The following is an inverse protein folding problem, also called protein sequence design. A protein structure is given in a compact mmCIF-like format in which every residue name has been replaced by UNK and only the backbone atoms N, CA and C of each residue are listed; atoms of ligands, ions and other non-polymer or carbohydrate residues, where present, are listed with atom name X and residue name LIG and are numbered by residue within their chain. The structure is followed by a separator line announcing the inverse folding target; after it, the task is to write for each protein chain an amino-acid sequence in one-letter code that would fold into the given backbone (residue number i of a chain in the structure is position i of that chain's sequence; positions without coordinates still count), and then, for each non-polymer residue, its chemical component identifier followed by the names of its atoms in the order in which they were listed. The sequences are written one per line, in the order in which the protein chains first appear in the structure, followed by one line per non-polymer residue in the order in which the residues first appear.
data_IF_594530805078
#
_entry.id   IF_594530805078
#
_cell.length_a   1.000
_cell.length_b   1.000
_cell.length_c   1.000
_cell.angle_alpha   90.00
_cell.angle_beta   90.00
_cell.angle_gamma   90.00
#
_symmetry.space_group_name_H-M   'P 1'
#
loop_
_entity.id
_entity.type
_entity.pdbx_description
1 polymer ?
#
# COMPACT_ATOMS: atom_id res chain seq x y z
N UNK A 1 39.21 -10.95 -16.24
CA UNK A 1 38.49 -10.47 -16.74
C UNK A 1 37.55 -9.50 -16.27
N UNK A 2 37.67 -8.14 -15.88
CA UNK A 2 36.68 -7.17 -15.31
C UNK A 2 34.89 -7.66 -15.41
N UNK A 3 34.26 -8.19 -14.57
CA UNK A 3 32.79 -8.21 -14.71
C UNK A 3 32.47 -6.79 -14.18
N UNK A 4 32.54 -5.84 -14.89
CA UNK A 4 31.12 -4.42 -14.88
C UNK A 4 30.28 -4.99 -14.96
N UNK A 5 30.11 -5.26 -13.79
CA UNK A 5 28.75 -5.35 -13.54
C UNK A 5 27.71 -3.86 -13.64
N UNK A 6 26.85 -3.73 -15.04
CA UNK A 6 26.35 -2.51 -14.70
C UNK A 6 24.85 -2.24 -14.35
N UNK A 7 24.58 -1.16 -13.80
CA UNK A 7 23.26 -0.98 -13.43
C UNK A 7 21.98 -1.52 -13.74
N UNK A 8 22.24 -1.52 -15.39
CA UNK A 8 21.62 -2.62 -15.76
C UNK A 8 21.40 -3.95 -15.38
N UNK A 9 22.33 -4.66 -15.49
CA UNK A 9 22.19 -5.84 -14.74
C UNK A 9 21.75 -6.27 -13.35
N UNK A 10 21.84 -5.57 -12.40
CA UNK A 10 21.08 -4.91 -11.06
C UNK A 10 19.68 -4.93 -10.92
N UNK A 11 19.04 -4.13 -12.13
CA UNK A 11 17.75 -3.76 -12.59
C UNK A 11 16.96 -4.62 -13.45
N UNK A 12 17.62 -5.30 -14.59
CA UNK A 12 16.92 -6.99 -14.90
C UNK A 12 16.70 -7.58 -13.99
N UNK A 13 17.67 -8.02 -12.80
CA UNK A 13 16.97 -8.87 -11.80
C UNK A 13 15.44 -9.33 -11.74
N UNK A 14 14.83 -10.53 -12.37
CA UNK A 14 13.52 -11.10 -12.54
C UNK A 14 13.08 -10.66 -10.92
N UNK A 15 11.65 -10.40 -11.17
CA UNK A 15 10.89 -10.11 -9.91
C UNK A 15 11.09 -11.50 -8.35
N UNK A 16 11.56 -12.75 -9.18
CA UNK A 16 11.36 -13.83 -8.24
C UNK A 16 12.69 -13.88 -7.36
N UNK A 17 13.95 -13.16 -8.20
CA UNK A 17 15.85 -13.11 -7.70
C UNK A 17 14.99 -12.36 -6.13
N UNK A 18 15.66 -13.30 -5.21
CA UNK A 18 14.88 -12.52 -3.92
C UNK A 18 15.77 -11.25 -3.58
N UNK A 19 15.31 -10.26 -2.75
CA UNK A 19 16.40 -9.34 -2.21
C UNK A 19 17.80 -9.75 -1.58
N UNK A 20 17.68 -10.93 -1.19
CA UNK A 20 18.30 -11.62 -0.74
C UNK A 20 19.64 -11.77 -1.66
N UNK A 21 19.00 -12.29 -2.98
CA UNK A 21 19.96 -12.54 -3.98
C UNK A 21 20.91 -11.36 -4.82
N UNK A 22 19.84 -10.11 -4.44
CA UNK A 22 20.42 -8.61 -4.80
C UNK A 22 21.85 -8.40 -3.93
N UNK A 23 21.66 -8.81 -2.45
CA UNK A 23 22.11 -8.42 -1.58
C UNK A 23 23.73 -9.14 -1.36
N UNK A 24 23.62 -10.09 -1.85
CA UNK A 24 24.30 -11.25 -2.12
C UNK A 24 25.41 -11.45 -3.26
N UNK A 25 24.40 -10.81 -4.34
CA UNK A 25 25.59 -10.70 -5.61
C UNK A 25 26.19 -9.05 -5.37
N UNK A 26 25.27 -8.33 -4.64
CA UNK A 26 25.63 -6.77 -4.51
C UNK A 26 27.23 -6.90 -3.34
N UNK A 27 27.20 -7.98 -2.40
CA UNK A 27 28.24 -7.98 -1.54
C UNK A 27 29.41 -8.95 -1.91
N UNK A 28 29.31 -9.91 -2.93
CA UNK A 28 30.47 -10.19 -3.98
C UNK A 28 30.58 -9.63 -4.76
N UNK A 29 30.25 -9.04 -5.13
CA UNK A 29 30.85 -7.32 -6.14
C UNK A 29 31.35 -6.22 -5.42
N UNK A 30 30.93 -6.20 -4.33
CA UNK A 30 32.13 -5.55 -3.41
C UNK A 30 32.97 -5.70 -2.77
N UNK A 31 33.02 -6.89 -2.69
CA UNK A 31 34.47 -7.77 -1.64
C UNK A 31 35.76 -8.01 -2.79
N UNK A 32 35.21 -8.01 -4.27
CA UNK A 32 36.16 -8.21 -5.40
C UNK A 32 36.08 -6.73 -5.60
N UNK A 33 35.67 -5.54 -5.13
CA UNK A 33 36.28 -4.56 -5.42
C UNK A 33 37.23 -3.69 -5.37
N UNK A 34 37.79 -3.22 -6.24
CA UNK A 34 39.39 -2.53 -6.05
C UNK A 34 38.92 -1.05 -6.48
N UNK A 35 38.28 -0.38 -5.39
CA UNK A 35 38.36 1.21 -6.92
C UNK A 35 39.27 1.95 -6.65
N UNK A 36 40.01 2.79 -7.27
CA UNK A 36 41.11 3.44 -7.28
C UNK A 36 41.20 4.40 -6.15
N UNK A 37 40.50 4.78 -5.74
CA UNK A 37 39.94 6.07 -4.76
C UNK A 37 38.64 5.52 -3.59
N UNK A 38 38.70 5.35 -2.19
CA UNK A 38 37.44 5.56 -1.30
C UNK A 38 36.37 6.49 -1.97
N UNK A 39 36.75 7.77 -2.94
CA UNK A 39 35.93 8.94 -3.79
C UNK A 39 35.39 8.18 -4.60
N UNK A 40 35.98 7.62 -5.55
CA UNK A 40 35.45 6.60 -6.92
C UNK A 40 34.23 5.69 -6.53
N UNK A 41 34.25 4.80 -5.42
CA UNK A 41 33.73 4.06 -4.73
C UNK A 41 31.93 5.01 -4.12
N UNK A 42 31.95 6.23 -3.24
CA UNK A 42 31.08 6.96 -3.46
C UNK A 42 30.38 7.47 -4.53
N UNK A 43 31.06 7.63 -5.23
CA UNK A 43 30.77 8.53 -6.74
C UNK A 43 29.95 7.76 -7.70
N UNK A 44 30.73 6.76 -8.27
CA UNK A 44 30.64 5.84 -9.48
C UNK A 44 30.16 4.54 -8.85
N UNK A 45 30.19 3.95 -8.02
CA UNK A 45 29.72 2.38 -7.53
C UNK A 45 28.40 2.45 -7.71
N UNK A 46 27.86 1.17 -8.09
CA UNK A 46 26.86 1.49 -8.07
C UNK A 46 26.13 -0.15 -7.40
N UNK A 47 27.04 -0.46 -6.46
CA UNK A 47 26.92 -0.97 -5.26
C UNK A 47 26.89 0.02 -3.82
N UNK A 48 27.43 0.91 -3.82
CA UNK A 48 27.69 2.18 -2.88
C UNK A 48 26.14 2.92 -3.27
N UNK A 49 26.06 3.05 -3.95
CA UNK A 49 24.88 3.93 -4.65
C UNK A 49 23.40 3.03 -4.26
N UNK A 50 23.44 1.81 -3.86
CA UNK A 50 22.25 0.81 -4.12
C UNK A 50 22.34 1.27 -2.36
N UNK A 51 23.19 0.56 -1.71
CA UNK A 51 23.18 0.83 -0.22
C UNK A 51 22.82 2.31 0.45
N UNK A 52 23.48 3.35 -0.49
CA UNK A 52 22.66 4.26 0.33
C UNK A 52 21.26 4.51 0.26
N UNK A 53 21.04 4.04 -1.00
CA UNK A 53 19.32 4.04 -1.24
C UNK A 53 18.49 2.96 -0.38
N UNK A 54 19.33 2.24 0.03
CA UNK A 54 18.42 1.30 1.30
C UNK A 54 18.79 2.10 2.57
N UNK A 55 19.60 2.41 3.08
CA UNK A 55 19.73 2.96 4.23
C UNK A 55 18.53 4.23 4.47
N UNK A 56 18.73 5.54 3.60
CA UNK A 56 18.31 6.60 3.64
C UNK A 56 16.50 5.28 3.52
N UNK A 57 15.79 4.94 2.83
CA UNK A 57 14.67 4.10 2.87
C UNK A 57 14.60 3.84 4.72
N UNK A 58 15.70 2.90 5.09
CA UNK A 58 15.44 3.02 6.49
C UNK A 58 14.67 4.07 7.22
N UNK A 59 16.15 4.48 6.91
CA UNK A 59 15.55 6.05 8.08
C UNK A 59 13.72 6.84 7.56
N UNK A 60 13.47 7.09 6.33
CA UNK A 60 12.77 7.56 6.21
C UNK A 60 11.18 6.60 6.57
N UNK A 61 11.28 5.10 6.20
CA UNK A 61 10.30 4.18 7.14
C UNK A 61 10.22 4.67 8.71
N UNK A 62 11.01 5.06 9.24
CA UNK A 62 10.75 5.16 11.03
C UNK A 62 9.43 6.29 11.10
N UNK A 63 9.43 7.14 10.09
CA UNK A 63 8.55 8.26 10.00
C UNK A 63 7.16 7.23 10.30
N UNK A 64 6.09 7.79 11.08
CA UNK A 64 4.79 7.62 11.24
C UNK A 64 3.85 7.81 10.03
N UNK A 65 4.23 8.76 9.65
CA UNK A 65 3.23 8.88 8.27
C UNK A 65 4.13 8.95 6.71
N UNK A 66 5.07 8.03 6.67
CA UNK A 66 5.97 7.35 5.67
C UNK A 66 4.83 6.77 4.62
N UNK A 67 4.05 6.11 5.14
CA UNK A 67 3.20 5.22 4.39
C UNK A 67 2.12 6.47 3.85
N UNK A 68 1.49 6.97 4.60
CA UNK A 68 0.51 8.45 4.01
C UNK A 68 1.33 8.41 2.89
N UNK A 69 2.27 9.71 2.97
CA UNK A 69 3.27 10.68 2.01
C UNK A 69 3.01 9.40 1.34
N UNK A 70 4.33 8.29 1.10
CA UNK A 70 3.91 7.50 -0.45
C UNK A 70 2.93 7.29 -0.83
N UNK A 71 1.68 6.78 -0.54
CA UNK A 71 0.66 6.59 -1.14
C UNK A 71 -0.37 7.62 -1.64
N UNK A 72 0.11 8.90 -0.99
CA UNK A 72 -0.67 10.07 -1.82
C UNK A 72 0.16 10.20 -2.64
N UNK A 73 1.43 10.37 -2.60
CA UNK A 73 3.08 10.32 -3.86
C UNK A 73 2.57 9.56 -4.89
N UNK A 74 1.95 8.19 -4.43
CA UNK A 74 1.38 6.95 -5.68
C UNK A 74 0.38 7.42 -6.00
N UNK A 75 -0.45 8.04 -5.52
CA UNK A 75 -1.79 8.26 -6.42
C UNK A 75 -1.96 9.62 -6.91
N UNK A 76 -1.27 10.43 -7.18
CA UNK A 76 -0.55 11.42 -8.29
C UNK A 76 -0.23 10.78 -9.45
N UNK A 77 -1.29 11.07 -10.38
CA UNK A 77 -0.82 10.79 -12.07
C UNK A 77 0.60 11.82 -12.42
N UNK A 78 0.52 12.83 -11.92
CA UNK A 78 1.63 13.30 -12.80
C UNK A 78 2.79 12.70 -11.97
N UNK A 79 2.86 12.55 -10.50
CA UNK A 79 4.24 12.25 -9.89
C UNK A 79 4.58 10.32 -10.34
N UNK A 80 3.87 9.58 -10.33
CA UNK A 80 3.53 8.70 -10.95
C UNK A 80 4.62 8.53 -12.52
N UNK A 81 4.22 9.26 -13.34
CA UNK A 81 4.43 9.45 -14.97
C UNK A 81 5.92 9.98 -14.57
N UNK A 82 6.13 10.71 -13.43
CA UNK A 82 7.39 11.15 -13.76
C UNK A 82 8.32 10.03 -12.75
N UNK A 83 7.98 9.10 -11.70
CA UNK A 83 9.03 7.85 -11.91
C UNK A 83 8.46 7.09 -13.26
N UNK A 84 7.89 7.05 -13.60
CA UNK A 84 7.94 6.24 -14.72
C UNK A 84 9.20 6.58 -15.83
N UNK A 85 8.95 8.28 -16.04
CA UNK A 85 10.18 8.51 -17.02
C UNK A 85 11.60 8.24 -15.81
N UNK A 86 11.56 8.69 -14.98
CA UNK A 86 12.91 8.53 -13.94
C UNK A 86 13.29 7.23 -13.86
N UNK A 87 12.50 5.96 -13.84
CA UNK A 87 12.94 4.88 -13.73
C UNK A 87 13.86 3.99 -15.27
N UNK A 88 14.01 4.84 -16.30
CA UNK A 88 14.28 4.58 -17.56
C UNK A 88 15.42 5.00 -17.38
N UNK A 89 15.69 6.45 -17.05
CA UNK A 89 17.06 7.54 -17.44
C UNK A 89 17.25 8.53 -16.28
N UNK A 90 18.26 9.51 -16.16
CA UNK A 90 18.32 10.30 -15.40
C UNK A 90 17.59 11.81 -15.98
N UNK A 91 17.50 12.79 -15.07
CA UNK A 91 16.71 13.72 -15.87
C UNK A 91 16.63 15.25 -15.12
N UNK A 92 17.10 16.09 -15.39
CA UNK A 92 17.14 17.57 -14.85
C UNK A 92 15.61 17.81 -15.23
N UNK A 93 15.38 19.22 -14.37
CA UNK A 93 13.60 19.86 -14.48
C UNK A 93 13.82 20.00 -15.93
N UNK A 94 14.48 20.29 -16.62
CA UNK A 94 14.37 21.12 -17.64
C UNK A 94 13.91 20.16 -19.28
N UNK A 95 14.52 18.75 -18.72
CA UNK A 95 14.27 17.40 -18.98
C UNK A 95 13.27 16.95 -18.81
N UNK A 96 12.56 16.89 -17.64
CA UNK A 96 11.39 16.38 -17.11
C UNK A 96 10.13 17.09 -17.94
N UNK A 97 10.47 18.50 -17.99
CA UNK A 97 9.44 18.83 -18.47
C UNK A 97 9.12 19.40 -19.63
N UNK A 98 9.78 18.74 -20.77
CA UNK A 98 10.25 17.83 -22.28
C UNK A 98 9.32 16.62 -21.87
N UNK A 99 9.41 15.69 -21.07
CA UNK A 99 8.96 14.62 -21.23
C UNK A 99 7.73 14.37 -20.82
N UNK A 100 7.27 15.36 -20.10
CA UNK A 100 6.33 16.09 -19.39
C UNK A 100 4.88 15.90 -20.31
N UNK A 101 5.68 17.31 -21.44
CA UNK A 101 4.99 18.33 -22.35
C UNK A 101 4.41 16.95 -23.70
N UNK A 102 5.08 15.98 -23.87
CA UNK A 102 5.26 14.74 -24.92
C UNK A 102 3.98 13.92 -24.48
N UNK A 103 3.66 13.66 -22.88
CA UNK A 103 2.87 13.32 -22.54
C UNK A 103 1.41 14.02 -22.04
N UNK A 104 1.25 15.33 -23.09
CA UNK A 104 0.23 16.06 -22.45
C UNK A 104 0.15 17.10 -21.35
N UNK A 105 1.03 16.90 -20.22
CA UNK A 105 1.40 17.79 -19.38
C UNK A 105 2.10 19.14 -19.33
N UNK A 106 1.51 20.46 -19.46
CA UNK A 106 1.98 21.64 -19.43
C UNK A 106 2.07 22.41 -18.25
N UNK A 107 3.25 21.87 -17.31
CA UNK A 107 3.44 22.78 -16.25
C UNK A 107 5.01 23.59 -16.41
N UNK A 108 4.88 24.82 -15.27
CA UNK A 108 6.17 25.52 -15.19
C UNK A 108 6.94 24.64 -14.15
N UNK A 109 9.05 24.61 -14.58
CA UNK A 109 9.60 24.49 -13.89
C UNK A 109 9.29 24.16 -12.81
N UNK A 110 9.41 25.16 -12.11
CA UNK A 110 8.80 25.30 -10.61
C UNK A 110 8.00 24.49 -10.38
N UNK A 111 6.46 24.58 -11.07
CA UNK A 111 5.60 23.72 -10.36
C UNK A 111 6.41 22.33 -10.61
N UNK A 112 6.70 21.84 -11.79
CA UNK A 112 7.07 20.22 -11.15
C UNK A 112 8.26 20.06 -10.49
N UNK A 113 8.88 21.35 -10.16
CA UNK A 113 10.02 21.18 -8.95
C UNK A 113 8.94 20.41 -7.74
N UNK A 114 8.39 21.73 -7.03
CA UNK A 114 7.97 21.75 -6.17
C UNK A 114 6.79 20.97 -5.72
N UNK A 115 5.83 20.79 -6.88
CA UNK A 115 4.36 20.19 -6.18
C UNK A 115 4.52 18.36 -6.33
N UNK A 116 5.61 18.36 -7.53
CA UNK A 116 5.62 16.49 -8.17
C UNK A 116 6.95 16.30 -7.84
N UNK A 117 8.45 16.88 -8.19
CA UNK A 117 9.15 16.03 -7.98
C UNK A 117 9.56 15.94 -6.19
N UNK A 118 9.64 17.31 -5.47
CA UNK A 118 9.81 17.26 -3.97
C UNK A 118 9.26 16.38 -3.24
N UNK A 119 8.03 16.07 -3.52
CA UNK A 119 7.49 15.06 -2.40
C UNK A 119 7.61 13.28 -2.67
N UNK A 120 8.22 13.45 -4.09
CA UNK A 120 8.86 12.41 -4.97
C UNK A 120 10.34 11.94 -3.77
N UNK A 121 11.07 13.17 -3.83
CA UNK A 121 12.35 13.15 -2.95
C UNK A 121 11.75 12.92 -1.36
N UNK A 122 11.00 13.44 -0.83
CA UNK A 122 10.38 12.94 0.72
C UNK A 122 10.30 11.81 0.70
N UNK A 123 9.53 11.47 0.03
CA UNK A 123 8.96 9.64 0.06
C UNK A 123 10.34 8.62 0.00
N UNK A 124 11.22 9.21 -0.74
CA UNK A 124 12.65 8.42 -1.48
C UNK A 124 12.72 7.18 -1.84
N UNK A 125 12.03 7.62 -3.25
CA UNK A 125 11.67 7.14 -4.79
C UNK A 125 12.73 7.36 -5.38
N UNK A 126 12.78 8.65 -5.81
CA UNK A 126 14.07 9.25 -6.25
C UNK A 126 14.84 9.92 -5.62
N UNK A 127 16.06 10.05 -5.98
CA UNK A 127 17.26 10.75 -5.60
C UNK A 127 18.03 11.86 -6.44
N UNK A 128 18.32 12.99 -5.91
CA UNK A 128 19.22 13.93 -6.74
C UNK A 128 20.48 13.68 -6.67
N UNK A 129 21.28 13.65 -7.87
CA UNK A 129 22.58 13.71 -8.22
C UNK A 129 22.99 14.49 -8.94
N UNK A 130 23.89 16.01 -8.93
CA UNK A 130 24.39 16.42 -9.73
C UNK A 130 23.31 17.68 -10.17
N UNK A 131 22.15 17.89 -10.18
CA UNK A 131 21.01 18.78 -10.42
C UNK A 131 19.87 17.66 -12.06
N UNK A 132 20.35 15.93 -11.36
CA UNK A 132 19.46 15.44 -12.64
C UNK A 132 18.74 14.51 -11.22
N UNK A 133 17.90 14.18 -11.55
CA UNK A 133 16.72 13.16 -10.78
C UNK A 133 16.93 11.81 -11.08
N UNK A 134 17.14 10.98 -10.37
CA UNK A 134 16.89 9.52 -11.01
C UNK A 134 15.75 8.81 -9.75
N UNK A 135 15.33 7.55 -10.61
CA UNK A 135 14.55 6.42 -9.77
C UNK A 135 15.51 6.08 -8.94
N UNK A 136 15.26 5.65 -7.46
CA UNK A 136 16.13 5.07 -6.35
C UNK A 136 15.86 3.68 -5.92
N UNK A 137 16.23 2.32 -5.90
CA UNK A 137 15.23 1.11 -6.28
C UNK A 137 14.26 0.98 -5.44
N UNK A 138 13.94 1.58 -4.60
CA UNK A 138 12.52 1.72 -4.44
C UNK A 138 11.39 2.31 -5.17
N UNK A 139 11.78 3.37 -5.90
CA UNK A 139 10.81 4.15 -6.72
C UNK A 139 11.15 3.57 -8.28
N UNK A 140 12.27 2.89 -8.83
CA UNK A 140 12.01 1.37 -9.79
C UNK A 140 10.97 0.63 -9.32
N UNK A 141 11.19 -0.11 -8.17
CA UNK A 141 10.44 -1.47 -8.39
C UNK A 141 8.88 -0.89 -8.32
N UNK A 142 8.87 0.23 -7.57
CA UNK A 142 7.52 1.30 -7.51
C UNK A 142 6.57 1.55 -8.89
N UNK A 143 7.32 1.90 -9.73
CA UNK A 143 7.35 2.26 -11.44
C UNK A 143 6.90 1.01 -11.84
N UNK A 144 7.63 -0.33 -11.76
CA UNK A 144 7.14 -1.53 -12.37
C UNK A 144 5.84 -2.03 -12.26
N UNK A 145 5.76 -2.05 -10.36
CA UNK A 145 4.20 -2.47 -9.79
C UNK A 145 2.88 -1.93 -10.26
N UNK A 146 3.32 -0.39 -10.65
CA UNK A 146 2.23 0.71 -10.99
C UNK A 146 2.06 0.54 -12.59
N UNK A 147 2.89 -0.19 -13.14
CA UNK A 147 3.18 0.21 -14.41
C UNK A 147 1.87 -0.20 -15.11
N UNK A 148 1.35 -1.36 -14.91
CA UNK A 148 0.17 -2.52 -15.28
C UNK A 148 -1.12 -2.15 -14.51
N UNK A 149 -1.13 -1.02 -13.82
CA UNK A 149 -2.22 -0.60 -12.79
C UNK A 149 -2.97 0.84 -12.86
N UNK A 150 -3.65 0.94 -14.08
CA UNK A 150 -3.95 1.79 -14.96
C UNK A 150 -4.59 2.70 -13.45
N UNK A 151 -5.12 2.38 -12.71
CA UNK A 151 -6.73 2.78 -12.15
C UNK A 151 -6.20 3.44 -10.89
N UNK A 152 -5.24 3.32 -10.05
CA UNK A 152 -4.98 3.75 -8.54
C UNK A 152 -5.33 5.60 -8.21
N UNK A 153 -4.92 5.79 -9.80
CA UNK A 153 -4.64 7.31 -9.57
C UNK A 153 -5.84 8.38 -9.94
N UNK A 154 -6.62 7.65 -10.59
CA UNK A 154 -7.71 8.22 -10.62
C UNK A 154 -9.11 7.52 -9.70
N UNK A 155 -8.93 6.66 -8.75
CA UNK A 155 -10.08 6.32 -7.93
C UNK A 155 -9.72 6.22 -6.67
N UNK A 156 -8.50 6.83 -6.15
CA UNK A 156 -8.20 7.00 -4.25
C UNK A 156 -7.75 8.65 -4.20
N UNK A 157 -8.13 9.31 -3.83
CA UNK A 157 -7.70 11.17 -3.35
C UNK A 157 -6.54 10.74 -2.97
N UNK A 158 -5.79 11.79 -3.68
CA UNK A 158 -4.64 11.75 -3.84
C UNK A 158 -4.19 12.43 -2.48
N UNK A 159 -4.52 13.30 -1.70
CA UNK A 159 -4.53 14.11 -0.36
C UNK A 159 -5.51 13.48 0.78
N UNK A 160 -5.35 12.44 1.07
CA UNK A 160 -6.40 11.93 2.32
C UNK A 160 -5.22 11.15 3.31
N UNK A 161 -5.71 10.97 4.39
CA UNK A 161 -4.83 10.57 5.67
C UNK A 161 -4.93 8.54 5.66
N UNK A 162 -5.21 8.54 3.89
CA UNK A 162 -4.94 7.14 3.53
C UNK A 162 -6.45 5.99 4.06
N UNK A 163 -7.63 6.49 4.39
CA UNK A 163 -9.12 5.81 4.64
C UNK A 163 -9.86 5.50 4.03
N UNK A 164 -9.41 5.52 2.94
CA UNK A 164 -10.08 4.39 1.64
C UNK A 164 -8.85 3.33 1.32
N UNK A 165 -7.71 3.03 1.55
CA UNK A 165 -6.50 2.83 1.51
C UNK A 165 -7.06 1.46 2.66
N UNK A 166 -6.94 1.91 3.72
CA UNK A 166 -7.25 0.87 4.99
C UNK A 166 -8.87 0.25 4.75
N UNK A 167 -9.87 1.34 4.60
CA UNK A 167 -10.78 0.50 3.96
C UNK A 167 -11.05 -0.39 3.32
N UNK A 168 -9.89 -0.89 2.05
CA UNK A 168 -9.80 -1.34 1.10
C UNK A 168 -9.25 -2.71 1.81
N UNK A 169 -7.82 -2.31 2.56
CA UNK A 169 -7.10 -3.28 2.96
C UNK A 169 -8.08 -4.14 4.32
N UNK A 170 -8.96 -3.66 4.72
CA UNK A 170 -9.95 -4.01 5.82
C UNK A 170 -10.69 -5.40 4.99
N UNK A 171 -11.43 -4.71 3.94
CA UNK A 171 -11.92 -5.30 3.02
C UNK A 171 -11.75 -6.78 2.32
N UNK A 172 -10.37 -6.12 2.42
CA UNK A 172 -9.54 -7.88 1.89
C UNK A 172 -9.83 -8.66 2.06
N UNK A 173 -9.42 -8.60 3.59
CA UNK A 173 -9.39 -9.55 4.43
C UNK A 173 -11.07 -10.56 4.90
N UNK A 174 -12.03 -10.00 3.82
CA UNK A 174 -12.98 -10.11 4.14
C UNK A 174 -14.33 -9.23 3.89
N UNK A 175 -15.80 -9.73 3.63
CA UNK A 175 -16.70 -8.51 3.83
C UNK A 175 -16.97 -8.25 5.23
N UNK A 176 -17.42 -6.79 5.55
CA UNK A 176 -17.44 -6.20 7.16
C UNK A 176 -18.70 -5.43 6.82
N UNK A 177 -18.48 -5.33 8.17
CA UNK A 177 -20.05 -4.71 8.49
C UNK A 177 -20.01 -3.16 8.73
N UNK A 178 -20.75 -2.19 8.90
CA UNK A 178 -20.17 -0.82 9.45
C UNK A 178 -19.76 -0.42 10.29
N UNK A 179 -20.18 -1.15 11.51
CA UNK A 179 -19.51 -0.89 12.74
C UNK A 179 -18.42 -1.61 13.05
N UNK A 180 -18.08 -3.02 12.19
CA UNK A 180 -17.06 -3.59 12.45
C UNK A 180 -16.04 -2.78 11.73
N UNK A 181 -16.34 -1.92 10.41
CA UNK A 181 -15.27 -1.18 9.62
C UNK A 181 -15.26 0.43 10.37
N UNK A 182 -16.04 0.89 11.50
CA UNK A 182 -16.09 1.95 12.35
C UNK A 182 -14.64 1.89 13.04
N UNK A 183 -15.06 0.65 13.92
CA UNK A 183 -14.11 0.08 15.14
C UNK A 183 -12.96 0.04 14.26
N UNK A 184 -12.73 -0.27 13.18
CA UNK A 184 -11.18 -0.40 12.09
C UNK A 184 -10.84 0.59 12.72
N UNK A 185 -11.55 1.87 11.57
CA UNK A 185 -10.96 3.22 10.88
C UNK A 185 -11.57 3.94 11.73
N UNK A 186 -10.65 4.53 12.47
CA UNK A 186 -11.40 5.19 13.71
C UNK A 186 -11.33 6.67 13.14
N UNK A 187 -12.75 7.23 12.45
CA UNK A 187 -13.25 8.24 11.93
C UNK A 187 -14.33 8.83 11.67
N UNK A 188 -14.44 9.53 11.98
CA UNK A 188 -16.19 10.24 11.82
C UNK A 188 -16.70 10.01 10.51
N UNK A 189 -16.09 10.26 9.56
CA UNK A 189 -16.54 10.28 8.09
C UNK A 189 -16.20 8.82 6.80
N UNK A 190 -16.42 7.43 7.94
CA UNK A 190 -16.88 6.71 7.25
C UNK A 190 -17.79 6.28 6.21
N UNK A 191 -19.29 7.22 6.46
CA UNK A 191 -19.86 7.16 5.45
C UNK A 191 -19.52 7.52 4.03
N UNK A 192 -18.74 8.53 4.30
CA UNK A 192 -17.78 9.81 2.98
C UNK A 192 -17.69 8.44 2.26
N UNK A 193 -16.53 8.16 2.89
CA UNK A 193 -15.23 6.74 2.48
C UNK A 193 -16.34 5.60 1.65
N UNK A 194 -17.30 5.48 2.18
CA UNK A 194 -18.14 4.12 1.44
C UNK A 194 -18.62 4.55 0.65
N UNK A 195 -19.21 6.09 0.44
CA UNK A 195 -20.14 6.44 -0.65
C UNK A 195 -18.82 6.40 -1.83
N UNK A 196 -18.14 7.12 -1.05
CA UNK A 196 -16.75 7.34 -2.90
C UNK A 196 -16.45 6.27 -3.13
N UNK A 197 -15.97 5.40 -2.54
CA UNK A 197 -15.33 3.74 -2.88
C UNK A 197 -16.53 3.33 -3.52
N UNK A 198 -18.24 3.23 -3.25
CA UNK A 198 -19.14 2.90 -4.19
C UNK A 198 -19.29 3.32 -5.24
N UNK A 199 -19.05 4.45 -5.45
CA UNK A 199 -19.28 5.29 -6.77
C UNK A 199 -18.05 5.44 -7.76
N UNK A 200 -17.10 4.88 -6.99
CA UNK A 200 -15.68 4.50 -7.91
C UNK A 200 -16.04 2.87 -8.14
N UNK A 201 -16.91 1.85 -8.12
CA UNK A 201 -17.25 0.46 -7.87
C UNK A 201 -15.72 -0.51 -7.28
N UNK A 202 -15.32 0.52 -6.17
CA UNK A 202 -14.32 -0.58 -5.37
C UNK A 202 -14.80 -1.53 -4.66
N UNK A 203 -16.10 -0.74 -4.03
CA UNK A 203 -17.14 -1.88 -3.14
C UNK A 203 -18.22 -2.09 -3.72
N UNK A 204 -19.09 -3.03 -3.17
CA UNK A 204 -20.20 -3.52 -2.97
C UNK A 204 -20.68 -3.52 -2.07
N UNK A 205 -22.23 -3.34 -1.60
CA UNK A 205 -23.18 -3.13 -0.41
C UNK A 205 -23.56 -4.64 -0.75
N UNK A 206 -23.85 -4.75 -0.05
CA UNK A 206 -24.50 -6.62 0.34
C UNK A 206 -25.85 -5.88 0.15
N UNK A 207 -26.70 -7.13 -0.34
CA UNK A 207 -27.89 -6.51 -0.99
C UNK A 207 -28.99 -5.93 -0.41
N UNK A 208 -29.24 -4.51 -0.95
CA UNK A 208 -29.52 -3.81 -0.50
C UNK A 208 -31.19 -3.60 0.09
N UNK A 209 -31.68 -4.57 -0.32
CA UNK A 209 -32.98 -5.18 -0.26
C UNK A 209 -33.36 -6.49 0.71
N UNK A 210 -32.41 -6.88 0.59
CA UNK A 210 -32.61 -8.56 1.56
C UNK A 210 -32.05 -8.20 2.92
N UNK A 211 -31.92 -7.65 3.45
CA UNK A 211 -31.51 -7.34 5.10
C UNK A 211 -32.59 -7.73 6.03
N UNK A 212 -33.63 -8.31 5.77
CA UNK A 212 -34.35 -9.25 6.97
C UNK A 212 -35.18 -10.07 6.41
N UNK A 213 -34.33 -10.74 7.61
CA UNK A 213 -34.88 -12.43 7.56
C UNK A 213 -35.43 -12.63 8.38
N UNK A 214 -36.89 -13.54 7.81
CA UNK A 214 -38.25 -13.93 8.71
C UNK A 214 -37.39 -16.01 9.06
N UNK A 215 -38.11 -15.97 9.84
CA UNK A 215 -37.65 -16.92 11.33
C UNK A 215 -38.78 -17.47 11.93
N UNK A 216 -38.40 -19.12 11.79
CA UNK A 216 -39.78 -19.79 12.55
C UNK A 216 -39.61 -19.85 14.22
N UNK A 217 -40.84 -19.28 14.76
CA UNK A 217 -40.19 -19.50 16.21
C UNK A 217 -40.65 -21.13 16.35
N UNK A 218 -40.01 -21.32 17.98
CA UNK A 218 -40.19 -22.64 18.49
C UNK A 218 -41.45 -23.31 18.88
N UNK A 219 -42.84 -22.37 18.39
CA UNK A 219 -44.08 -22.49 19.17
C UNK A 219 -44.86 -23.24 17.99
N UNK A 220 -45.27 -24.11 18.43
CA UNK A 220 -46.12 -24.83 16.94
C UNK A 220 -47.53 -24.42 16.75
N UNK A 221 -48.07 -24.28 15.47
CA UNK A 221 -49.37 -23.21 15.62
C UNK A 221 -50.76 -23.81 15.98
N UNK A 222 -50.25 -24.80 17.04
CA UNK A 222 -51.30 -26.17 17.41
C UNK A 222 -52.74 -25.19 18.29
N UNK A 223 -52.45 -23.96 18.67
CA UNK A 223 -53.32 -23.08 19.44
C UNK A 223 -54.54 -21.90 17.90
N UNK A 224 -53.75 -21.56 16.85
CA UNK A 224 -53.96 -20.85 16.09
C UNK A 224 -54.67 -20.85 15.28
N UNK A 225 -56.24 -20.79 14.61
CA UNK A 225 -56.40 -20.61 12.98
C UNK A 225 -55.59 -19.93 12.14
N UNK A 226 -54.88 -20.87 11.64
CA UNK A 226 -54.41 -20.01 10.65
C UNK A 226 -55.01 -20.42 9.45
N UNK A 227 -55.35 -19.12 8.30
CA UNK A 227 -55.76 -19.67 7.05
C UNK A 227 -54.86 -20.35 5.86
N UNK A 228 -55.75 -21.02 4.90
CA UNK A 228 -54.41 -21.39 4.00
C UNK A 228 -53.56 -20.71 3.80
N UNK A 229 -53.71 -19.60 2.90
CA UNK A 229 -52.63 -19.33 2.91
C UNK A 229 -51.32 -18.98 3.89
N UNK A 230 -51.66 -18.20 5.25
CA UNK A 230 -51.02 -18.15 6.03
C UNK A 230 -50.13 -19.35 6.41
N UNK A 231 -50.93 -20.80 6.76
CA UNK A 231 -50.41 -21.77 6.92
C UNK A 231 -49.36 -22.20 5.67
N UNK A 232 -49.36 -21.91 4.68
CA UNK A 232 -48.46 -21.95 3.01
C UNK A 232 -47.06 -21.00 3.22
N UNK A 233 -47.59 -19.91 3.37
CA UNK A 233 -46.29 -18.79 4.04
C UNK A 233 -45.48 -19.55 5.19
N UNK A 234 -46.40 -19.75 6.12
CA UNK A 234 -45.20 -20.29 7.36
C UNK A 234 -44.67 -21.54 7.02
N UNK A 235 -45.39 -22.64 6.40
CA UNK A 235 -44.70 -24.10 6.11
C UNK A 235 -43.67 -23.99 4.93
N UNK A 236 -43.18 -22.65 4.39
CA UNK A 236 -42.00 -22.34 3.32
C UNK A 236 -41.03 -21.38 3.97
N UNK A 237 -41.17 -20.75 5.51
CA UNK A 237 -40.45 -20.19 6.06
C UNK A 237 -39.42 -21.57 6.58
N UNK A 238 -37.72 -21.29 6.15
CA UNK A 238 -36.94 -22.40 6.37
C UNK A 238 -36.33 -22.09 7.50
N UNK A 239 -35.57 -22.66 8.49
CA UNK A 239 -35.10 -22.76 10.10
C UNK A 239 -33.49 -21.90 9.89
N UNK A 240 -32.93 -21.83 9.02
CA UNK A 240 -31.89 -20.59 8.93
C UNK A 240 -32.51 -19.27 8.07
N UNK A 241 -33.85 -19.28 7.93
CA UNK A 241 -34.55 -17.85 7.55
C UNK A 241 -34.17 -17.60 6.01
N UNK A 242 -35.38 -16.68 5.48
CA UNK A 242 -35.40 -16.34 4.30
C UNK A 242 -36.03 -15.11 4.46
N UNK A 243 -35.54 -14.01 3.03
CA UNK A 243 -36.19 -13.25 2.62
C UNK A 243 -37.32 -13.50 1.63
N UNK A 244 -38.57 -11.81 2.42
CA UNK A 244 -39.45 -11.82 1.97
C UNK A 244 -39.91 -12.04 0.33
N UNK A 245 -39.01 -11.46 -0.45
CA UNK A 245 -39.12 -11.70 -1.81
C UNK A 245 -39.29 -13.24 -2.28
N UNK A 246 -37.76 -13.94 -1.36
CA UNK A 246 -37.66 -15.25 -1.53
C UNK A 246 -38.66 -16.40 -1.17
N UNK A 247 -39.62 -15.59 -0.08
CA UNK A 247 -40.94 -16.08 0.22
C UNK A 247 -42.15 -16.32 -0.59
N UNK A 248 -42.05 -14.87 -0.98
CA UNK A 248 -42.84 -14.56 -2.16
C UNK A 248 -42.71 -15.50 -3.28
N UNK A 249 -41.43 -15.32 -4.03
CA UNK A 249 -41.38 -16.77 -4.93
C UNK A 249 -41.99 -18.11 -4.83
N UNK A 250 -41.27 -18.50 -3.89
CA UNK A 250 -41.76 -20.22 -3.27
C UNK A 250 -42.88 -20.30 -2.50
N UNK A 251 -43.77 -19.44 -2.52
CA UNK A 251 -44.93 -19.14 -2.65
C UNK A 251 -46.11 -18.92 -3.41
N UNK A 252 -45.58 -18.38 -4.34
CA UNK A 252 -46.47 -17.55 -5.63
C UNK A 252 -47.43 -16.84 -5.56
N UNK A 253 -47.45 -16.37 -4.44
CA UNK A 253 -48.07 -14.76 -3.97
C UNK A 253 -46.83 -13.65 -4.25
N UNK A 254 -47.96 -12.50 -3.97
CA UNK A 254 -47.02 -11.43 -4.46
C UNK A 254 -46.44 -10.76 -3.45
N UNK A 255 -45.13 -10.19 -3.26
CA UNK A 255 -44.41 -9.30 -2.49
C UNK A 255 -45.56 -8.76 -1.76
N UNK A 256 -46.25 -7.63 -1.93
CA UNK A 256 -47.46 -7.13 -1.12
C UNK A 256 -48.40 -8.40 -0.18
N UNK A 257 -48.76 -8.95 -0.86
CA UNK A 257 -49.63 -10.32 0.11
C UNK A 257 -48.56 -11.10 1.00
N UNK A 258 -47.53 -10.93 0.75
CA UNK A 258 -46.21 -11.97 1.42
C UNK A 258 -45.90 -10.92 2.93
N UNK A 259 -45.66 -9.93 2.81
CA UNK A 259 -45.47 -9.05 3.68
C UNK A 259 -46.82 -8.89 4.94
N UNK A 260 -48.19 -8.56 3.92
CA UNK A 260 -49.34 -8.98 4.94
C UNK A 260 -49.45 -10.57 5.78
N UNK A 261 -48.83 -11.03 5.33
CA UNK A 261 -49.37 -12.34 6.27
C UNK A 261 -47.65 -12.59 6.74
N UNK A 262 -46.79 -12.01 6.57
CA UNK A 262 -45.72 -12.31 7.41
C UNK A 262 -46.14 -11.41 8.64
N UNK A 263 -46.32 -10.31 8.48
CA UNK A 263 -47.18 -9.48 9.99
C UNK A 263 -48.27 -10.11 10.45
N UNK A 264 -49.52 -10.74 10.23
CA UNK A 264 -50.16 -11.72 10.74
C UNK A 264 -49.60 -12.82 11.42
N UNK A 265 -48.64 -13.53 11.07
CA UNK A 265 -48.08 -14.57 11.43
C UNK A 265 -46.82 -13.77 12.91
N UNK A 266 -46.17 -12.79 12.42
CA UNK A 266 -45.85 -12.08 14.09
C UNK A 266 -46.38 -11.67 14.62
N UNK A 267 -47.90 -11.21 14.09
CA UNK A 267 -48.87 -10.44 15.40
C UNK A 267 -48.73 -11.75 16.85
N UNK A 268 -49.24 -12.88 15.52
CA UNK A 268 -49.46 -14.48 16.17
C UNK A 268 -48.07 -15.46 16.72
N UNK A 269 -46.85 -14.02 16.68
CA UNK A 269 -45.49 -15.29 17.48
C UNK A 269 -45.03 -16.20 16.80
N UNK A 270 -45.06 -16.82 15.66
CA UNK A 270 -45.05 -18.12 14.89
C UNK A 270 -43.62 -17.50 14.20
N UNK A 271 -43.93 -16.02 13.79
CA UNK A 271 -42.80 -15.54 12.47
C UNK A 271 -41.98 -14.64 13.71
N UNK A 272 -40.70 -14.45 13.22
CA UNK A 272 -39.89 -13.65 13.71
C UNK A 272 -39.09 -12.83 13.27
N UNK A 273 -38.62 -11.47 12.81
CA UNK A 273 -37.49 -10.95 12.30
C UNK A 273 -36.54 -11.26 12.90
N UNK A 274 -35.12 -11.03 11.86
CA UNK A 274 -33.72 -10.58 12.19
C UNK A 274 -33.77 -9.87 10.94
N UNK A 275 -32.83 -8.80 11.69
CA UNK A 275 -32.21 -8.32 10.77
C UNK A 275 -30.48 -7.79 10.33
N UNK A 276 -30.03 -8.85 9.02
CA UNK A 276 -28.69 -8.62 8.96
C UNK A 276 -28.15 -7.75 8.92
N UNK A 277 -27.43 -7.25 9.73
CA UNK A 277 -26.21 -5.99 9.07
C UNK A 277 -25.91 -6.09 7.81
N UNK A 278 -25.64 -4.70 7.22
CA UNK A 278 -25.74 -4.71 5.97
C UNK A 278 -23.80 -5.04 6.01
N UNK A 279 -23.48 -5.84 5.14
CA UNK A 279 -21.86 -5.81 4.77
C UNK A 279 -21.82 -4.99 3.45
N UNK A 280 -20.22 -4.93 3.53
CA UNK A 280 -19.61 -4.04 2.31
C UNK A 280 -18.30 -5.36 1.74
N UNK A 281 -18.05 -5.67 0.74
CA UNK A 281 -17.18 -6.39 0.09
C UNK A 281 -16.53 -5.85 -1.16
N UNK A 282 -15.26 -5.86 -1.04
CA UNK A 282 -14.39 -5.82 -2.13
C UNK A 282 -14.98 -6.07 -3.91
N UNK A 283 -15.26 -4.70 -4.88
CA UNK A 283 -15.34 -5.70 -6.18
C UNK A 283 -14.60 -6.12 -6.72
N UNK A 284 -14.02 -6.78 -8.39
CA UNK A 284 -12.68 -7.28 -8.24
C UNK A 284 -12.26 -6.17 -8.22
N UNK A 285 -12.07 -4.97 -9.05
CA UNK A 285 -11.60 -4.24 -9.15
C UNK A 285 -11.28 -3.47 -7.76
N UNK A 286 -11.87 -3.52 -6.76
CA UNK A 286 -11.50 -3.39 -5.49
C UNK A 286 -10.63 -4.08 -5.01
N UNK A 287 -10.13 -5.62 -5.32
CA UNK A 287 -9.97 -6.82 -5.24
C UNK A 287 -8.29 -6.74 -5.52
N UNK A 288 -8.51 -6.17 -6.79
CA UNK A 288 -7.45 -5.80 -7.07
C UNK A 288 -6.02 -4.52 -6.99
N UNK A 289 -6.90 -3.31 -6.54
CA UNK A 289 -6.87 -2.56 -5.94
C UNK A 289 -5.71 -2.87 -4.54
N UNK A 290 -6.47 -3.68 -3.48
CA UNK A 290 -6.38 -4.11 -2.92
C UNK A 290 -4.49 -5.16 -2.73
N UNK A 291 -4.47 -6.23 -3.77
CA UNK A 291 -3.64 -6.39 -4.02
C UNK A 291 -2.24 -5.89 -4.34
N UNK A 292 -2.85 -4.83 -4.97
CA UNK A 292 -1.50 -3.45 -5.47
C UNK A 292 -0.79 -3.09 -4.15
N UNK A 293 -1.92 -2.81 -3.13
CA UNK A 293 -1.23 -2.13 -1.66
C UNK A 293 -0.36 -2.95 -0.99
N UNK A 294 -1.39 -4.51 -1.07
CA UNK A 294 -0.65 -5.38 -0.36
C UNK A 294 1.25 -5.78 -0.99
N UNK A 295 1.15 -5.83 -2.18
CA UNK A 295 2.52 -5.78 -3.02
C UNK A 295 3.41 -5.04 -2.93
N UNK A 296 2.89 -3.26 -2.75
CA UNK A 296 3.64 -2.08 -2.36
C UNK A 296 3.71 -2.22 -1.15
N UNK A 297 3.25 -2.57 0.26
CA UNK A 297 3.50 -3.43 1.69
C UNK A 297 4.64 -4.04 1.52
N UNK A 298 4.76 -5.16 0.58
CA UNK A 298 5.34 -6.11 1.24
C UNK A 298 6.72 -5.71 0.37
N UNK A 299 6.63 -4.96 -0.41
CA UNK A 299 8.16 -4.45 -1.01
C UNK A 299 8.49 -3.93 -0.16
N UNK A 300 8.31 -2.87 0.51
CA UNK A 300 8.88 -1.44 1.45
C UNK A 300 9.39 -2.36 2.66
N UNK A 301 8.47 -2.90 2.72
CA UNK A 301 8.88 -3.95 4.61
C UNK A 301 10.09 -5.36 4.42
N UNK A 302 10.17 -5.39 2.73
CA UNK A 302 11.17 -6.23 2.55
C UNK A 302 12.47 -5.72 2.30
N UNK A 303 12.22 -4.17 1.81
CA UNK A 303 13.84 -2.70 1.57
C UNK A 303 14.12 -2.76 2.84
N UNK A 304 13.35 -2.96 3.99
CA UNK A 304 13.17 -2.28 5.05
C UNK A 304 14.26 -3.15 5.43
N UNK A 305 13.78 -4.66 5.94
CA UNK A 305 14.49 -5.58 6.24
C UNK A 305 15.79 -6.27 6.22
N UNK A 306 15.95 -5.78 4.57
CA UNK A 306 17.04 -6.11 4.10
C UNK A 306 18.11 -5.11 4.53
N UNK A 307 17.72 -3.28 4.42
CA UNK A 307 18.83 -2.68 5.32
C UNK A 307 19.34 -2.82 6.66
N UNK A 308 18.45 -3.37 7.36
CA UNK A 308 18.87 -4.14 8.86
C UNK A 308 19.54 -5.42 8.83
N UNK A 309 19.54 -6.04 7.81
CA UNK A 309 20.57 -7.22 7.65
C UNK A 309 22.16 -6.41 7.00
N UNK A 310 21.86 -5.46 6.00
CA UNK A 310 23.04 -5.11 6.04
C UNK A 310 23.81 -4.30 6.98
N UNK A 311 23.38 -3.49 7.45
CA UNK A 311 23.92 -2.78 8.82
C UNK A 311 24.44 -3.67 9.98
N UNK A 312 23.62 -4.54 10.27
CA UNK A 312 24.52 -5.87 11.29
C UNK A 312 26.03 -6.22 10.31
N UNK A 313 26.23 -6.57 9.26
CA UNK A 313 27.09 -6.71 8.21
C UNK A 313 28.53 -6.11 8.34
N UNK A 314 28.04 -5.07 8.54
CA UNK A 314 28.90 -3.71 8.12
C UNK A 314 29.94 -3.76 9.75
N UNK A 315 28.94 -3.78 10.57
CA UNK A 315 29.29 -3.56 12.18
C UNK A 315 30.61 -4.71 12.53
N UNK A 316 29.93 -6.00 12.06
CA UNK A 316 31.24 -7.05 12.04
C UNK A 316 32.62 -6.41 11.30
N UNK A 317 32.44 -6.46 10.25
CA UNK A 317 33.75 -5.95 9.16
C UNK A 317 34.45 -5.07 10.06
N UNK A 318 33.27 -4.08 10.46
CA UNK A 318 34.79 -3.19 11.08
C UNK A 318 35.47 -3.48 12.38
N UNK A 319 34.99 -4.45 13.58
CA UNK A 319 35.13 -5.09 14.52
C UNK A 319 36.29 -6.05 14.22
N UNK A 320 36.48 -6.10 12.74
CA UNK A 320 37.43 -7.15 12.73
C UNK A 320 38.49 -6.83 11.79
N UNK A 321 38.41 -5.27 11.52
CA UNK A 321 39.64 -4.46 10.77
C UNK A 321 40.51 -4.48 12.42
N UNK A 322 41.75 -5.29 12.47
CA UNK A 322 42.71 -5.03 13.01
C UNK A 322 43.40 -3.34 13.28
N UNK A 323 43.40 -2.81 14.58
CA UNK A 323 43.55 -1.44 15.03
C UNK A 323 45.16 -1.06 14.29
N UNK A 324 44.89 -0.07 13.13
CA UNK A 324 46.06 0.46 12.37
C UNK A 324 46.95 1.26 14.03
N UNK A 325 48.14 0.67 14.14
CA UNK A 325 49.04 0.66 15.16
C UNK A 325 49.53 2.35 14.91
N UNK A 326 48.77 3.52 15.41
CA UNK A 326 48.93 5.04 15.12
C UNK A 326 50.46 4.59 16.08
N UNK A 327 51.64 5.00 14.86
CA UNK A 327 52.83 5.53 15.40
C UNK A 327 52.59 6.60 16.60
N UNK A 328 52.66 6.78 17.85
CA UNK A 328 53.08 7.43 18.98
C UNK A 328 53.77 8.80 18.70
N UNK A 329 53.15 9.90 18.37
CA UNK A 329 53.44 10.56 18.09
C UNK A 329 54.82 11.34 19.11
N UNK A 330 56.05 11.59 18.50
CA UNK A 330 57.33 11.91 20.02
C UNK A 330 56.72 13.19 20.25
N UNK A 331 56.08 12.68 21.89
CA UNK A 331 56.00 14.16 22.82
C UNK A 331 57.23 15.10 22.29
N UNK A 332 57.28 15.66 21.57
CA UNK A 332 58.41 17.31 22.08
C UNK A 332 57.97 18.05 23.41
N UNK A 333 58.95 17.41 23.77
CA UNK A 333 59.50 18.22 25.30
C UNK A 333 59.23 20.25 24.90
N UNK A 334 58.69 20.97 25.75
CA UNK A 334 58.33 21.91 25.92
C UNK A 334 59.92 22.72 25.92
N UNK A 335 60.94 23.22 25.64
CA UNK A 335 61.47 24.07 25.78
C UNK A 335 61.83 25.12 26.80
N UNK A 336 62.54 24.96 28.04
CA UNK A 336 62.65 26.07 28.90
C UNK A 336 63.03 27.30 28.29
N UNK A 337 61.95 28.21 28.46
CA UNK A 337 62.43 29.47 28.42
C UNK A 337 63.56 30.28 29.46
N UNK A 338 64.75 30.23 29.56
CA UNK A 338 65.43 31.03 30.57
C UNK A 338 64.84 32.79 30.48
N UNK A 339 64.07 32.91 31.73
CA UNK A 339 63.74 34.87 31.36
C UNK A 339 64.89 35.11 32.38
N UNK A 340 65.86 35.45 31.90
CA UNK A 340 67.11 36.97 33.00
C UNK A 340 66.60 38.29 32.98
N UNK A 341 65.30 38.79 34.15
CA UNK A 341 65.58 40.27 34.49
C UNK A 341 65.32 40.02 35.78
#
# INVERSE_FOLDING_TARGET
MEVKIGLRELRDVPWNTSLAEILEAVKETCDYCRPLTPLTCVTECNVWRLKKDIRELRERTKDRNFWVDLLNTLKNKRRLRILQILSSRQHSIVSLQRELKKSGYYHSQQTIAEEYVEPLLDVGVIDEEHGKYRATLLGYKLSELTKDSSDIEEVLPSHSECYEEKTIEALHRGPKTYEELKSLILTESLSRILKRLKETNLITKGNENNYVFYFKTRRAPREETLSPTERRVHKNIPEEGIVAQGLAVRTNISLRRTYKYLRKLRGKKLVFKRISPKTYALTKEGTEIAKLLEKIHVLVTKLTRASAEFSAISYEVIQQIPALDVPEERREKPREISVRA
#
